data_IF_824185341545
#
_entry.id   IF_824185341545
#
_cell.length_a   1.000
_cell.length_b   1.000
_cell.length_c   1.000
_cell.angle_alpha   90.00
_cell.angle_beta   90.00
_cell.angle_gamma   90.00
#
_symmetry.space_group_name_H-M   'P 1'
#
loop_
_entity.id
_entity.type
_entity.pdbx_description
1 polymer ?
#
# COMPACT_ATOMS: atom_id res chain seq x y z
N UNK A 1 44.53 62.31 21.69
CA UNK A 1 44.93 60.47 20.86
C UNK A 1 43.64 59.80 21.45
N UNK A 2 42.34 59.65 21.00
CA UNK A 2 40.87 59.44 21.25
C UNK A 2 40.93 58.37 19.93
N UNK A 3 40.54 57.23 20.37
CA UNK A 3 40.38 56.28 19.28
C UNK A 3 38.86 56.40 18.77
N UNK A 4 38.53 56.68 17.77
CA UNK A 4 37.33 56.36 17.00
C UNK A 4 37.20 54.63 16.95
N UNK A 5 36.04 54.55 17.24
CA UNK A 5 35.69 52.96 16.91
C UNK A 5 34.67 52.94 16.09
N UNK A 6 34.35 53.17 14.68
CA UNK A 6 33.66 52.76 14.07
C UNK A 6 32.69 51.92 14.03
N UNK A 7 31.25 51.30 14.39
CA UNK A 7 30.77 50.30 14.38
C UNK A 7 29.87 50.09 13.23
N UNK A 8 30.55 49.06 12.48
CA UNK A 8 29.59 49.05 11.06
C UNK A 8 28.29 48.34 10.93
N UNK A 9 27.28 48.87 11.16
CA UNK A 9 26.12 47.87 11.27
C UNK A 9 25.84 46.90 9.94
N UNK A 10 25.96 45.92 9.94
CA UNK A 10 25.45 45.15 8.62
C UNK A 10 24.23 44.93 8.57
N UNK A 11 23.02 45.76 7.81
CA UNK A 11 21.95 45.51 7.51
C UNK A 11 21.49 44.10 7.06
N UNK A 12 21.18 42.90 7.60
CA UNK A 12 20.90 41.88 6.30
C UNK A 12 19.35 42.39 6.39
N UNK A 13 19.28 42.54 4.97
CA UNK A 13 18.03 42.58 4.01
C UNK A 13 17.34 41.22 4.39
N UNK A 14 16.43 41.00 5.23
CA UNK A 14 15.62 39.51 5.01
C UNK A 14 14.85 39.91 3.71
N UNK A 15 15.29 39.59 2.64
CA UNK A 15 14.38 38.92 1.19
C UNK A 15 13.28 38.60 2.07
N UNK A 16 11.95 39.04 1.55
CA UNK A 16 10.91 38.17 2.06
C UNK A 16 10.37 36.93 1.12
N UNK A 17 10.65 35.96 1.83
CA UNK A 17 10.88 34.56 1.17
C UNK A 17 9.20 34.59 0.99
N UNK A 18 8.70 34.60 -0.27
CA UNK A 18 7.57 34.49 -0.83
C UNK A 18 7.11 32.81 -0.07
N UNK A 19 6.57 32.94 0.94
CA UNK A 19 5.66 31.29 1.08
C UNK A 19 5.10 30.83 -0.32
N UNK A 20 5.66 29.95 -1.01
CA UNK A 20 4.64 29.42 -1.63
C UNK A 20 3.61 28.21 -0.86
N UNK A 21 2.29 28.79 -0.48
CA UNK A 21 1.17 27.98 -0.24
C UNK A 21 1.00 27.11 -1.45
N UNK A 22 1.17 25.50 -0.89
CA UNK A 22 0.45 24.38 -2.55
C UNK A 22 -0.99 25.31 -2.65
N UNK A 23 -1.61 24.99 -3.49
CA UNK A 23 -2.79 25.28 -4.48
C UNK A 23 -3.87 23.96 -4.66
N UNK A 24 -3.11 22.55 -4.22
CA UNK A 24 -3.69 21.70 -4.10
C UNK A 24 -2.89 20.51 -3.19
N UNK A 25 -3.20 19.84 -2.38
CA UNK A 25 -3.33 18.95 -1.43
C UNK A 25 -3.58 17.23 -2.03
N UNK A 26 -3.01 16.40 -2.12
CA UNK A 26 -3.15 15.04 -2.55
C UNK A 26 -2.91 14.18 -1.36
N UNK A 27 -3.41 13.51 -0.79
CA UNK A 27 -3.97 12.97 0.46
C UNK A 27 -3.57 11.46 -0.21
N UNK A 28 -2.16 10.65 0.04
CA UNK A 28 -2.34 8.84 0.05
C UNK A 28 -2.12 8.47 1.11
N UNK A 29 -2.77 7.67 1.66
CA UNK A 29 -2.89 6.54 2.42
C UNK A 29 -3.00 5.42 2.17
N UNK A 30 -1.51 5.01 2.84
CA UNK A 30 -1.33 3.06 2.54
C UNK A 30 -1.53 2.77 4.25
N UNK A 31 -1.22 1.15 4.13
CA UNK A 31 -1.26 0.07 5.43
C UNK A 31 0.21 -0.26 5.54
N UNK A 32 1.27 0.07 4.81
CA UNK A 32 2.50 -0.44 5.25
C UNK A 32 3.25 0.85 5.82
N UNK A 33 4.68 0.49 7.09
CA UNK A 33 5.33 1.30 7.01
C UNK A 33 5.79 2.03 6.73
N UNK A 34 6.31 3.31 7.68
CA UNK A 34 7.09 4.05 6.79
C UNK A 34 8.71 4.18 6.64
N UNK A 35 8.76 2.88 5.97
CA UNK A 35 10.54 2.52 5.68
C UNK A 35 11.16 2.81 4.01
N UNK A 36 11.81 2.49 4.30
CA UNK A 36 12.61 2.77 2.61
C UNK A 36 12.56 1.70 1.91
N UNK A 37 12.06 0.29 2.84
CA UNK A 37 12.02 -0.95 2.50
C UNK A 37 10.43 -1.25 1.98
N UNK A 38 9.38 0.00 2.12
CA UNK A 38 7.96 -0.68 2.49
C UNK A 38 7.49 -0.37 0.75
N UNK A 39 6.87 -1.53 0.19
CA UNK A 39 6.55 -1.81 -0.87
C UNK A 39 4.80 -0.71 -1.32
N UNK A 40 4.45 -0.10 0.08
CA UNK A 40 3.25 0.56 -0.03
C UNK A 40 4.08 2.30 0.07
N UNK A 41 5.46 2.21 1.03
CA UNK A 41 5.61 3.56 1.32
C UNK A 41 6.67 4.40 -0.03
N UNK A 42 7.17 3.04 -0.65
CA UNK A 42 8.36 3.78 -1.49
C UNK A 42 8.04 4.55 -2.24
N UNK A 43 6.70 4.16 -3.27
CA UNK A 43 5.32 4.63 -4.32
C UNK A 43 5.41 5.99 -3.79
N UNK A 44 4.85 5.98 -2.68
CA UNK A 44 4.23 7.87 -1.92
C UNK A 44 5.24 8.55 -2.08
N UNK A 45 6.30 8.33 -1.32
CA UNK A 45 7.57 8.91 -1.73
C UNK A 45 7.98 9.39 -3.20
N UNK A 46 8.07 8.43 -4.06
CA UNK A 46 8.12 8.80 -5.18
C UNK A 46 6.93 9.61 -6.12
N UNK A 47 5.88 9.26 -5.60
CA UNK A 47 4.77 10.35 -5.88
C UNK A 47 5.13 11.88 -5.39
N UNK A 48 5.34 12.31 -4.28
CA UNK A 48 5.82 13.17 -4.10
C UNK A 48 7.14 14.13 -4.34
N UNK A 49 7.84 13.32 -4.47
CA UNK A 49 8.97 14.04 -5.20
C UNK A 49 8.35 14.01 -6.72
N UNK A 50 7.85 13.58 -7.46
CA UNK A 50 7.64 13.38 -8.71
C UNK A 50 6.40 14.98 -8.79
N UNK A 51 5.37 14.44 -8.07
CA UNK A 51 4.35 15.84 -8.30
C UNK A 51 5.00 17.42 -8.04
N UNK A 52 5.69 17.16 -6.60
CA UNK A 52 5.63 18.67 -5.81
C UNK A 52 7.01 19.26 -7.29
N UNK A 53 7.85 18.64 -7.45
CA UNK A 53 9.18 19.26 -8.76
C UNK A 53 8.13 19.45 -9.77
N UNK A 54 7.73 18.84 -10.47
CA UNK A 54 7.05 18.42 -11.70
C UNK A 54 5.86 20.19 -11.90
N UNK A 55 5.13 20.24 -10.51
CA UNK A 55 4.38 21.62 -10.61
C UNK A 55 5.16 22.39 -9.90
N UNK A 56 6.36 22.50 -9.95
CA UNK A 56 6.85 23.85 -8.53
C UNK A 56 6.51 24.11 -7.42
N UNK A 57 6.11 23.00 -6.91
CA UNK A 57 5.02 23.08 -5.63
C UNK A 57 3.38 23.65 -5.66
N UNK A 58 3.11 23.57 -6.73
CA UNK A 58 1.59 23.66 -6.59
C UNK A 58 0.71 22.92 -6.27
N UNK A 59 1.10 21.42 -6.50
CA UNK A 59 0.64 20.22 -6.00
C UNK A 59 1.37 19.75 -4.52
N UNK A 60 1.00 19.76 -3.56
CA UNK A 60 1.83 19.16 -1.93
C UNK A 60 1.33 17.36 -1.93
N UNK A 61 2.05 16.51 -1.76
CA UNK A 61 1.93 15.17 -1.26
C UNK A 61 1.96 14.90 0.24
N UNK A 62 1.08 14.74 0.45
CA UNK A 62 0.60 14.49 2.07
C UNK A 62 0.57 12.91 2.00
N UNK A 63 1.47 12.28 2.95
CA UNK A 63 1.66 10.41 3.04
C UNK A 63 0.81 10.10 4.30
N UNK A 64 -0.02 8.97 4.42
CA UNK A 64 -0.43 8.75 6.08
C UNK A 64 0.10 7.52 5.64
N UNK A 65 1.34 6.86 6.41
CA UNK A 65 1.84 5.33 6.23
C UNK A 65 0.71 3.87 7.84
N UNK A 66 1.41 3.28 7.52
CA UNK A 66 1.01 2.88 8.84
C UNK A 66 -0.41 2.29 9.02
N UNK A 67 -1.32 2.53 8.12
CA UNK A 67 -2.84 2.60 8.13
C UNK A 67 -3.00 3.48 9.33
N UNK A 68 -2.66 4.65 9.31
CA UNK A 68 -3.27 5.87 9.96
C UNK A 68 -4.67 5.94 10.13
N UNK A 69 -5.20 6.01 8.61
CA UNK A 69 -6.53 6.17 7.84
C UNK A 69 -7.28 4.90 7.67
N UNK A 70 -6.78 3.78 8.56
CA UNK A 70 -7.83 2.83 8.46
C UNK A 70 -7.15 1.23 7.57
N UNK A 71 -7.93 0.49 7.11
CA UNK A 71 -7.41 -0.76 6.72
C UNK A 71 -7.65 -0.97 5.15
N UNK A 72 -7.46 -1.38 3.92
CA UNK A 72 -7.63 -1.40 2.93
C UNK A 72 -8.91 -1.39 2.28
N UNK A 73 -9.92 -1.62 3.30
CA UNK A 73 -11.35 -1.72 2.83
C UNK A 73 -11.70 -0.31 3.29
N UNK A 74 -11.12 0.56 4.32
CA UNK A 74 -11.72 1.65 5.02
C UNK A 74 -10.98 3.24 3.79
N UNK A 75 -9.47 2.44 3.51
CA UNK A 75 -9.09 3.64 2.68
C UNK A 75 -9.49 3.50 1.45
N UNK A 76 -10.09 2.74 0.56
CA UNK A 76 -11.20 2.54 -0.90
C UNK A 76 -12.20 3.22 -0.74
N UNK A 77 -12.91 2.96 0.36
CA UNK A 77 -14.32 3.65 0.89
C UNK A 77 -14.08 5.30 0.94
N UNK A 78 -12.89 5.79 1.79
CA UNK A 78 -12.43 7.06 1.54
C UNK A 78 -11.91 7.83 0.27
N UNK A 79 -11.72 6.67 -0.46
CA UNK A 79 -11.21 7.10 -2.37
C UNK A 79 -12.87 7.20 -2.71
N UNK A 80 -13.65 6.61 -2.80
CA UNK A 80 -14.53 6.42 -3.04
C UNK A 80 -15.44 8.06 -2.35
N UNK A 81 -15.73 8.15 -1.45
CA UNK A 81 -16.15 9.39 -0.65
C UNK A 81 -15.40 10.80 -0.92
N UNK A 82 -14.44 10.71 -1.57
CA UNK A 82 -13.54 11.84 -2.28
C UNK A 82 -13.18 12.55 -0.84
N UNK A 83 -12.83 12.20 0.24
CA UNK A 83 -12.31 12.22 1.76
C UNK A 83 -10.78 11.80 1.36
N UNK A 84 -10.80 10.99 0.84
CA UNK A 84 -9.02 10.80 0.34
C UNK A 84 -8.66 10.67 -1.23
N UNK A 85 -7.35 11.16 -1.66
CA UNK A 85 -7.81 11.46 -3.03
C UNK A 85 -6.69 9.99 -3.83
N UNK A 86 -5.66 9.16 -3.10
CA UNK A 86 -5.42 8.33 -3.07
C UNK A 86 -5.21 7.09 -1.96
N UNK A 87 -5.16 5.76 -2.74
CA UNK A 87 -4.69 4.80 -1.77
C UNK A 87 -3.77 3.71 -2.88
N UNK A 88 -2.91 2.80 -2.19
CA UNK A 88 -2.55 1.66 -2.23
C UNK A 88 -2.74 0.44 -1.56
N UNK A 89 -3.28 -0.50 -2.66
CA UNK A 89 -4.38 -1.78 -2.00
C UNK A 89 -3.50 -2.34 -2.73
N UNK A 90 -4.04 -3.95 -2.32
CA UNK A 90 -3.72 -5.39 -2.53
C UNK A 90 -4.44 -5.48 -3.36
N UNK A 91 -4.69 -7.09 -4.34
CA UNK A 91 -5.40 -7.79 -4.89
C UNK A 91 -6.57 -8.03 -3.81
N UNK A 92 -6.17 -9.09 -2.92
CA UNK A 92 -7.11 -8.77 -1.73
C UNK A 92 -7.86 -7.66 -1.03
N UNK A 93 -7.25 -6.45 -0.70
CA UNK A 93 -7.81 -5.40 -0.59
C UNK A 93 -8.95 -4.74 -1.11
N UNK A 94 -9.08 -5.15 -3.02
CA UNK A 94 -10.13 -4.82 -3.75
C UNK A 94 -10.91 -5.79 -3.75
N UNK A 95 -10.50 -7.50 -3.44
CA UNK A 95 -11.46 -8.10 -3.18
C UNK A 95 -12.96 -7.95 -2.37
N UNK A 96 -12.61 -6.99 -1.71
CA UNK A 96 -13.63 -6.77 -0.39
C UNK A 96 -15.17 -5.81 -1.73
N UNK A 97 -14.61 -5.07 -2.78
CA UNK A 97 -15.53 -4.69 -3.78
C UNK A 97 -15.58 -5.29 -4.66
N UNK A 98 -15.03 -5.81 -5.43
CA UNK A 98 -14.50 -6.25 -6.50
C UNK A 98 -14.27 -7.80 -6.47
N UNK A 99 -15.01 -8.66 -5.83
CA UNK A 99 -14.13 -10.24 -5.79
C UNK A 99 -13.81 -10.71 -7.32
N UNK A 100 -14.04 -10.80 -7.93
CA UNK A 100 -13.44 -11.49 -9.49
C UNK A 100 -12.28 -10.74 -9.64
N UNK A 101 -11.61 -9.89 -9.09
CA UNK A 101 -10.21 -9.67 -9.15
C UNK A 101 -9.44 -10.36 -8.57
N UNK A 102 -10.06 -11.15 -7.40
CA UNK A 102 -9.33 -12.04 -7.13
C UNK A 102 -8.74 -13.42 -8.42
N UNK A 103 -9.05 -13.37 -9.07
CA UNK A 103 -8.86 -14.55 -10.57
C UNK A 103 -7.49 -14.21 -10.47
N UNK A 104 -6.48 -12.93 -10.46
CA UNK A 104 -5.03 -13.00 -10.63
C UNK A 104 -4.78 -12.92 -9.24
N UNK A 105 -5.10 -13.72 -8.29
CA UNK A 105 -4.24 -13.86 -7.12
C UNK A 105 -4.43 -15.13 -6.86
N UNK A 106 -5.20 -16.14 -7.89
CA UNK A 106 -5.47 -18.06 -8.10
C UNK A 106 -3.59 -18.12 -7.67
N UNK A 107 -4.01 -18.81 -6.64
CA UNK A 107 -2.45 -19.03 -6.41
C UNK A 107 -1.68 -20.21 -7.70
N UNK A 108 -0.12 -19.83 -7.74
CA UNK A 108 0.59 -20.55 -8.63
C UNK A 108 0.15 -20.19 -9.93
N UNK A 109 -1.27 -19.40 -9.84
CA UNK A 109 -1.05 -19.13 -11.41
C UNK A 109 -0.29 -17.98 -12.75
N UNK A 110 0.38 -17.53 -11.79
CA UNK A 110 1.25 -16.64 -12.57
C UNK A 110 3.07 -17.31 -12.32
N UNK A 111 3.48 -17.60 -12.85
CA UNK A 111 4.80 -18.55 -12.89
C UNK A 111 6.38 -17.71 -12.60
N UNK A 112 6.37 -16.41 -13.19
CA UNK A 112 7.28 -15.51 -12.87
C UNK A 112 7.01 -14.27 -13.07
N UNK A 113 8.09 -13.23 -12.22
CA UNK A 113 7.66 -11.70 -12.21
C UNK A 113 7.66 -11.34 -13.41
N UNK A 114 8.03 -11.86 -14.92
CA UNK A 114 8.06 -11.19 -16.39
C UNK A 114 6.53 -11.69 -16.65
N UNK A 115 5.90 -12.48 -16.47
CA UNK A 115 4.34 -13.30 -16.56
C UNK A 115 3.98 -12.50 -16.20
N UNK A 116 3.67 -11.76 -14.42
CA UNK A 116 3.35 -11.34 -14.13
C UNK A 116 3.06 -9.72 -14.47
N UNK A 117 4.41 -9.31 -14.78
CA UNK A 117 4.64 -7.67 -15.43
C UNK A 117 3.32 -7.80 -16.92
N UNK A 118 3.58 -8.56 -17.63
CA UNK A 118 2.68 -9.35 -18.85
C UNK A 118 1.44 -9.04 -18.93
N UNK A 119 0.55 -9.37 -18.10
CA UNK A 119 -0.50 -9.30 -17.54
C UNK A 119 -1.01 -7.97 -16.87
N UNK A 120 -0.16 -7.48 -15.78
CA UNK A 120 -0.11 -6.06 -15.42
C UNK A 120 -0.39 -5.25 -16.45
N UNK A 121 0.07 -4.86 -17.36
CA UNK A 121 0.19 -4.66 -18.54
C UNK A 121 -0.94 -4.51 -19.74
N UNK A 122 -1.02 -5.88 -20.04
CA UNK A 122 -2.57 -6.53 -20.51
C UNK A 122 -3.07 -5.75 -20.67
N UNK A 123 -4.33 -5.17 -21.85
CA UNK A 123 -5.54 -4.32 -22.42
C UNK A 123 -6.98 -4.87 -21.11
N UNK A 124 -6.58 -6.52 -21.02
CA UNK A 124 -7.49 -6.88 -19.95
C UNK A 124 -7.52 -6.31 -18.59
N UNK A 125 -6.33 -5.40 -18.34
CA UNK A 125 -6.20 -5.44 -16.85
C UNK A 125 -7.06 -3.91 -16.31
N UNK A 126 -6.37 -3.39 -17.64
CA UNK A 126 -7.02 -1.67 -17.55
C UNK A 126 -8.39 -1.43 -18.10
N UNK A 127 -8.93 -1.95 -19.04
CA UNK A 127 -10.52 -2.38 -19.62
C UNK A 127 -11.13 -2.68 -18.22
N UNK A 128 -10.94 -4.29 -18.67
CA UNK A 128 -12.23 -4.59 -18.16
C UNK A 128 -12.17 -5.03 -16.57
N UNK A 129 -10.68 -4.71 -15.85
CA UNK A 129 -10.87 -4.87 -14.14
C UNK A 129 -11.07 -3.65 -13.75
N UNK A 130 -9.99 -2.45 -14.68
CA UNK A 130 -9.92 -1.09 -14.43
C UNK A 130 -11.39 -0.53 -14.54
N UNK A 131 -11.97 -0.28 -15.60
CA UNK A 131 -13.62 -0.21 -16.02
C UNK A 131 -14.61 -0.95 -14.84
N UNK A 132 -14.56 -2.21 -14.59
CA UNK A 132 -14.97 -2.89 -13.83
C UNK A 132 -15.34 -2.18 -12.29
N UNK A 133 -14.09 -2.24 -11.88
CA UNK A 133 -13.51 -1.32 -10.52
C UNK A 133 -14.40 0.16 -10.59
N UNK A 134 -14.34 1.12 -11.96
CA UNK A 134 -14.75 1.95 -11.84
C UNK A 134 -16.53 2.59 -11.98
N UNK A 135 -16.75 1.07 -12.61
CA UNK A 135 -18.26 0.74 -12.83
C UNK A 135 -18.77 0.65 -11.42
N UNK A 136 -18.69 -0.01 -10.76
CA UNK A 136 -19.30 -0.77 -9.44
C UNK A 136 -19.30 0.85 -8.12
N UNK A 137 -18.08 1.06 -8.57
CA UNK A 137 -17.80 2.12 -6.94
C UNK A 137 -18.44 3.48 -7.45
N UNK A 138 -18.46 3.62 -8.66
CA UNK A 138 -19.09 4.79 -9.24
C UNK A 138 -17.83 6.23 -9.59
N UNK A 139 -16.67 6.09 -8.69
CA UNK A 139 -16.04 6.73 -8.68
C UNK A 139 -14.26 6.48 -8.41
N UNK A 140 -13.83 5.13 -8.18
CA UNK A 140 -12.62 4.71 -7.82
C UNK A 140 -12.08 4.55 -9.03
N UNK A 141 -11.17 4.95 -9.32
CA UNK A 141 -10.19 4.56 -10.67
C UNK A 141 -8.75 3.92 -10.34
N UNK A 142 -8.66 2.98 -11.30
CA UNK A 142 -7.35 1.91 -11.08
C UNK A 142 -6.10 2.99 -11.93
N UNK A 143 -5.19 3.78 -11.87
CA UNK A 143 -4.26 4.58 -11.77
C UNK A 143 -2.83 3.89 -11.95
N UNK A 144 -2.46 3.18 -11.39
CA UNK A 144 -1.00 2.52 -11.50
C UNK A 144 -1.25 1.15 -10.85
N UNK A 145 -0.66 -0.18 -11.62
CA UNK A 145 -0.38 -1.76 -10.94
C UNK A 145 1.02 -1.60 -10.54
N UNK A 146 1.51 -1.83 -9.12
CA UNK A 146 3.03 -2.15 -8.99
C UNK A 146 2.94 -3.62 -8.72
N UNK A 147 4.38 -3.84 -8.65
CA UNK A 147 4.65 -5.04 -7.77
C UNK A 147 5.05 -5.07 -6.43
N UNK A 148 4.44 -6.22 -5.36
CA UNK A 148 4.69 -6.15 -4.13
C UNK A 148 6.17 -6.59 -3.48
N UNK A 149 6.94 -6.65 -4.83
CA UNK A 149 8.18 -7.08 -4.49
C UNK A 149 8.99 -8.26 -4.78
N UNK A 150 8.06 -9.46 -3.97
CA UNK A 150 8.16 -10.86 -4.15
C UNK A 150 7.20 -11.42 -4.09
N UNK A 151 7.37 -12.65 -4.41
CA UNK A 151 5.91 -13.69 -4.27
C UNK A 151 5.71 -14.28 -3.05
N UNK A 152 4.24 -14.39 -2.53
CA UNK A 152 4.21 -14.95 -1.01
C UNK A 152 4.55 -16.09 -0.60
N UNK A 153 5.26 -16.26 0.39
CA UNK A 153 5.93 -17.56 1.22
C UNK A 153 5.16 -17.74 2.34
N UNK A 154 5.03 -19.05 2.86
CA UNK A 154 4.52 -18.97 4.18
C UNK A 154 5.40 -18.85 5.04
N UNK A 155 5.73 -18.09 6.23
CA UNK A 155 6.47 -18.16 7.33
C UNK A 155 5.66 -18.28 8.68
N UNK A 156 6.00 -19.00 9.61
CA UNK A 156 5.76 -19.62 10.50
C UNK A 156 6.80 -19.50 11.76
N UNK A 157 6.08 -18.75 12.91
CA UNK A 157 7.19 -18.92 13.95
C UNK A 157 7.97 -19.83 14.69
N UNK A 158 7.51 -21.34 14.72
CA UNK A 158 7.94 -22.70 15.04
C UNK A 158 7.95 -23.65 13.82
N UNK A 159 7.09 -24.08 12.88
CA UNK A 159 6.93 -25.29 12.54
C UNK A 159 7.17 -24.99 10.82
N UNK A 160 8.77 -25.52 10.45
CA UNK A 160 8.65 -25.27 9.29
C UNK A 160 7.72 -26.16 8.21
N UNK A 161 7.55 -25.34 7.13
CA UNK A 161 6.58 -25.96 5.83
C UNK A 161 7.47 -26.14 4.61
N UNK A 162 7.51 -27.28 4.29
CA UNK A 162 8.12 -27.61 3.38
C UNK A 162 7.37 -28.28 1.94
N UNK A 163 6.41 -29.06 2.94
CA UNK A 163 5.32 -29.94 2.13
C UNK A 163 4.02 -29.39 2.68
N UNK A 164 2.42 -29.68 1.40
CA UNK A 164 1.56 -28.93 2.04
C UNK A 164 0.44 -29.98 3.22
N UNK A 165 1.41 -31.18 3.29
CA UNK A 165 0.81 -31.74 4.39
C UNK A 165 1.41 -30.93 5.73
N UNK A 166 2.49 -30.49 5.54
CA UNK A 166 2.90 -29.59 6.67
C UNK A 166 1.75 -28.45 7.31
N UNK A 167 1.09 -27.94 6.80
CA UNK A 167 0.35 -27.42 6.78
C UNK A 167 -0.84 -27.94 7.81
N UNK A 168 -0.97 -29.22 8.43
CA UNK A 168 -2.22 -29.61 8.59
C UNK A 168 -2.18 -29.03 10.21
N UNK A 169 -3.19 -28.51 10.35
CA UNK A 169 -3.72 -27.85 11.93
C UNK A 169 -3.33 -26.56 12.15
N UNK A 170 -2.54 -25.77 11.44
CA UNK A 170 -1.51 -24.88 11.17
C UNK A 170 -2.12 -23.78 11.32
N UNK A 171 -2.20 -22.76 12.60
CA UNK A 171 -3.09 -21.33 12.46
C UNK A 171 -2.88 -20.13 11.53
N UNK A 172 -2.82 -20.78 10.57
CA UNK A 172 -2.56 -19.79 9.32
C UNK A 172 -2.88 -18.38 9.19
N UNK A 173 -2.47 -16.88 9.08
CA UNK A 173 -2.86 -15.80 9.37
C UNK A 173 -3.58 -15.66 7.53
N UNK A 174 -4.56 -15.52 7.67
CA UNK A 174 -4.90 -14.37 6.05
C UNK A 174 -5.41 -13.17 5.98
N UNK A 175 -5.35 -12.89 5.09
CA UNK A 175 -6.33 -11.60 4.83
C UNK A 175 -8.19 -11.65 4.75
N UNK A 176 -8.77 -10.92 4.78
CA UNK A 176 -10.35 -11.11 4.68
C UNK A 176 -10.36 -11.56 3.10
N UNK A 177 -10.03 -12.57 1.90
CA UNK A 177 -10.13 -13.09 1.10
C UNK A 177 -10.63 -14.47 1.27
N UNK A 178 -11.89 -14.46 0.22
CA UNK A 178 -12.24 -16.13 0.17
C UNK A 178 -10.92 -16.81 -0.44
N UNK A 179 -10.63 -16.36 -1.45
CA UNK A 179 -9.89 -17.28 -2.43
C UNK A 179 -8.22 -17.68 -1.24
N UNK A 180 -7.70 -16.97 0.10
CA UNK A 180 -7.02 -17.27 0.43
C UNK A 180 -7.14 -18.59 2.01
N UNK A 181 -8.49 -18.12 1.97
CA UNK A 181 -8.89 -18.58 2.87
C UNK A 181 -9.14 -20.37 2.64
N UNK A 182 -9.74 -20.54 1.33
CA UNK A 182 -10.03 -21.90 0.96
C UNK A 182 -8.77 -22.25 0.68
N UNK A 183 -7.70 -21.50 0.06
CA UNK A 183 -6.15 -22.45 -0.11
C UNK A 183 -5.78 -22.97 1.20
N UNK A 184 -5.67 -21.93 2.35
CA UNK A 184 -5.27 -22.52 3.47
C UNK A 184 -5.99 -24.14 3.90
N UNK A 185 -7.31 -23.87 3.66
CA UNK A 185 -8.00 -25.33 4.10
C UNK A 185 -7.45 -26.20 3.47
N UNK A 186 -7.42 -26.25 1.67
CA UNK A 186 -7.08 -26.66 0.89
C UNK A 186 -5.77 -27.91 0.92
N UNK A 187 -5.03 -26.81 1.99
CA UNK A 187 -4.00 -27.65 2.35
C UNK A 187 -3.78 -28.10 3.87
N UNK A 188 -5.14 -28.02 4.10
CA UNK A 188 -5.52 -28.89 5.88
C UNK A 188 -4.55 -27.79 6.82
N UNK A 189 -4.65 -26.08 6.64
CA UNK A 189 -4.57 -25.69 7.52
C UNK A 189 -5.89 -24.96 8.16
N UNK A 190 -5.84 -24.46 8.72
CA UNK A 190 -6.49 -23.53 9.87
C UNK A 190 -6.50 -21.95 9.59
N UNK A 191 -7.21 -21.20 8.34
CA UNK A 191 -6.92 -19.91 7.86
C UNK A 191 -7.82 -19.02 9.45
N UNK A 192 -6.91 -17.98 9.79
CA UNK A 192 -7.41 -17.53 10.53
C UNK A 192 -7.33 -15.87 9.88
N UNK A 193 -8.40 -15.02 9.09
CA UNK A 193 -8.47 -13.78 8.87
C UNK A 193 -7.92 -12.57 9.98
N UNK A 194 -6.73 -11.89 9.85
CA UNK A 194 -6.09 -11.14 10.53
C UNK A 194 -5.67 -9.64 9.86
N UNK A 195 -6.35 -8.38 10.21
CA UNK A 195 -5.80 -7.00 9.84
C UNK A 195 -4.86 -6.56 9.41
N UNK A 196 -3.67 -6.13 8.81
CA UNK A 196 -2.10 -6.10 8.82
C UNK A 196 -1.84 -5.64 9.95
N UNK A 197 -2.11 -4.85 10.68
CA UNK A 197 -1.63 -3.89 11.54
C UNK A 197 -1.87 -5.06 13.17
N UNK A 198 -2.23 -6.07 12.98
CA UNK A 198 -2.62 -7.32 14.03
C UNK A 198 -1.78 -8.35 13.70
N UNK A 199 -1.48 -8.15 12.60
CA UNK A 199 -0.67 -9.45 12.56
C UNK A 199 0.62 -10.01 13.51
N UNK A 200 1.54 -8.55 13.53
CA UNK A 200 2.82 -8.66 14.50
C UNK A 200 2.06 -9.24 16.02
N UNK A 201 1.23 -8.63 16.57
CA UNK A 201 0.65 -8.89 17.74
C UNK A 201 0.17 -10.22 17.87
N UNK A 202 -0.47 -10.86 17.05
CA UNK A 202 -1.80 -12.10 16.80
C UNK A 202 -0.39 -13.07 16.89
N UNK A 203 0.78 -12.97 16.00
CA UNK A 203 1.70 -13.98 15.53
C UNK A 203 2.50 -13.94 17.78
N UNK A 204 2.95 -12.88 17.82
CA UNK A 204 3.28 -13.04 19.40
C UNK A 204 2.34 -13.60 20.26
N UNK A 205 0.95 -13.70 20.49
CA UNK A 205 -0.03 -13.92 21.34
C UNK A 205 -0.21 -15.03 21.09
N UNK A 206 0.35 -15.85 19.88
CA UNK A 206 -0.14 -17.28 19.58
C UNK A 206 -1.57 -17.44 18.96
N UNK A 207 -2.28 -16.28 18.46
CA UNK A 207 -3.78 -16.77 17.78
C UNK A 207 -3.42 -17.42 16.70
N UNK A 208 -2.25 -16.62 15.74
CA UNK A 208 -1.85 -17.18 14.55
C UNK A 208 -0.35 -17.71 15.18
N UNK A 209 -0.10 -19.41 13.90
CA UNK A 209 1.38 -19.76 14.38
C UNK A 209 1.83 -19.06 13.04
N UNK A 210 1.34 -18.51 11.67
CA UNK A 210 2.29 -18.02 10.88
C UNK A 210 1.15 -17.09 9.83
N UNK A 211 1.83 -16.72 8.74
CA UNK A 211 1.18 -15.98 7.79
C UNK A 211 1.90 -16.05 6.29
#
# INVERSE_FOLDING_TARGET
>A
MKRLFSILFLVFLMVPGTSYAAKWTLKYGHVGPATSISDDHIPGLWLKTYLESRTGGDIAVEIYPAAQLGNFRELIEQVNQNTLELTHTTVGGMASFFPEFQVTDIPYMLANDAIAEQVAKGDWMWTVIGGEVLKRTGNVRMVAIGNTGRWRSFYTTKKLIKTAADMKGVKMRTINSPLQIEFIKAMGGNPTPVAWGEVYTSLKSGVIEGT
#
